data_IF_995567509131
#
_entry.id   IF_995567509131
#
_cell.length_a   1.000
_cell.length_b   1.000
_cell.length_c   1.000
_cell.angle_alpha   90.00
_cell.angle_beta   90.00
_cell.angle_gamma   90.00
#
_symmetry.space_group_name_H-M   'P 1'
#
loop_
_entity.id
_entity.type
_entity.pdbx_description
1 polymer ?
#
# COMPACT_ATOMS: atom_id res chain seq x y z
N UNK A 1 5.18 -23.29 1.53
CA UNK A 1 4.16 -22.48 1.49
C UNK A 1 4.11 -21.69 0.22
N UNK A 2 3.28 -21.86 -0.54
CA UNK A 2 3.29 -20.74 -1.79
C UNK A 2 2.39 -19.87 -0.77
N UNK A 3 2.67 -18.93 -0.15
CA UNK A 3 1.82 -17.69 0.62
C UNK A 3 1.26 -16.83 -0.67
N UNK A 4 0.11 -17.28 -1.44
CA UNK A 4 -0.65 -16.49 -2.50
C UNK A 4 -0.23 -14.75 -2.26
N UNK A 5 0.32 -14.35 -2.82
CA UNK A 5 0.74 -12.68 -2.43
C UNK A 5 -0.98 -12.08 -2.70
N UNK A 6 -1.43 -11.65 -1.63
CA UNK A 6 -2.66 -10.84 -1.60
C UNK A 6 -2.51 -9.32 -1.98
N UNK A 7 -3.39 -8.87 -2.65
CA UNK A 7 -2.79 -7.47 -3.35
C UNK A 7 -3.21 -6.41 -1.77
N UNK A 8 -4.27 -7.06 -0.94
CA UNK A 8 -4.95 -6.37 0.45
C UNK A 8 -3.23 -6.40 1.36
N UNK A 9 -2.60 -7.44 1.34
CA UNK A 9 -0.95 -7.61 2.26
C UNK A 9 -0.25 -6.46 1.65
N UNK A 10 -0.01 -6.78 0.60
CA UNK A 10 0.94 -5.69 -0.37
C UNK A 10 0.73 -4.45 -0.20
N UNK A 11 -0.31 -3.62 -0.68
CA UNK A 11 -1.16 -2.52 -0.55
C UNK A 11 -0.58 -2.09 1.16
N UNK A 12 -1.01 -2.72 1.97
CA UNK A 12 -0.88 -2.61 3.46
C UNK A 12 1.34 -2.29 3.53
N UNK A 13 1.83 -3.18 3.34
CA UNK A 13 3.23 -2.89 3.41
C UNK A 13 3.65 -1.68 2.59
N UNK A 14 2.94 -1.49 1.33
CA UNK A 14 3.31 -0.17 0.58
C UNK A 14 3.02 1.02 1.17
N UNK A 15 1.57 0.74 1.57
CA UNK A 15 1.32 2.16 2.63
C UNK A 15 2.33 2.52 3.56
N UNK A 16 2.75 1.55 4.61
CA UNK A 16 3.95 1.91 5.73
C UNK A 16 4.83 2.15 4.97
N UNK A 17 5.32 1.69 4.41
CA UNK A 17 6.54 2.18 3.41
C UNK A 17 6.33 3.83 3.40
N UNK A 18 5.50 4.10 2.31
CA UNK A 18 5.39 5.42 2.20
C UNK A 18 5.43 6.31 3.37
N UNK A 19 4.56 5.50 4.45
CA UNK A 19 4.33 6.76 5.55
C UNK A 19 5.89 6.74 6.23
N UNK A 20 6.26 5.81 6.19
CA UNK A 20 8.20 5.67 6.84
C UNK A 20 8.59 6.48 6.34
N UNK A 21 8.63 6.79 4.89
CA UNK A 21 9.46 7.50 4.51
C UNK A 21 8.86 9.26 4.11
N UNK A 22 7.82 9.35 5.07
CA UNK A 22 7.31 10.72 5.11
C UNK A 22 6.24 11.84 4.10
N UNK A 23 5.67 10.32 3.39
CA UNK A 23 4.64 11.14 2.50
C UNK A 23 3.42 11.52 3.18
N UNK A 24 2.66 11.99 2.80
CA UNK A 24 1.38 12.29 3.37
C UNK A 24 0.33 11.37 3.20
N UNK A 25 -0.41 11.30 4.28
CA UNK A 25 -1.41 10.44 4.13
C UNK A 25 -2.65 10.02 3.14
N UNK A 26 -2.77 11.40 2.74
CA UNK A 26 -3.69 11.75 1.28
C UNK A 26 -3.02 11.10 0.10
N UNK A 27 -1.64 11.55 -0.08
CA UNK A 27 -1.03 10.66 -0.78
C UNK A 27 -0.75 9.17 -1.21
N UNK A 28 -0.65 8.43 -0.07
CA UNK A 28 -0.84 7.28 0.59
C UNK A 28 -2.14 6.51 0.09
N UNK A 29 -3.11 7.04 0.44
CA UNK A 29 -4.82 6.93 0.61
C UNK A 29 -4.72 7.14 -1.22
N UNK A 30 -4.24 7.93 -1.99
CA UNK A 30 -4.56 7.91 -3.15
C UNK A 30 -4.02 7.06 -4.44
N UNK A 31 -2.62 6.42 -4.04
CA UNK A 31 -1.98 5.51 -4.65
C UNK A 31 -2.93 3.96 -4.16
N UNK A 32 -3.21 3.75 -2.89
CA UNK A 32 -3.99 2.38 -2.45
C UNK A 32 -5.29 2.86 -3.20
N UNK A 33 -5.82 3.85 -3.65
CA UNK A 33 -7.07 3.93 -4.24
C UNK A 33 -7.21 3.38 -5.86
N UNK A 34 -5.91 4.21 -6.74
CA UNK A 34 -5.61 4.48 -8.19
C UNK A 34 -5.00 2.79 -8.29
N UNK A 35 -4.50 1.87 -7.22
CA UNK A 35 -4.02 0.56 -7.59
C UNK A 35 -5.18 -0.19 -7.29
N UNK A 36 -6.34 -0.22 -6.84
CA UNK A 36 -7.51 -0.90 -6.44
C UNK A 36 -8.81 -0.62 -7.92
N UNK A 37 -8.38 0.04 -8.05
CA UNK A 37 -9.28 0.40 -9.37
C UNK A 37 -8.48 -0.34 -10.68
#
# INVERSE_FOLDING_TARGET
MNEAISLEGTLEAFSAYLTEKGRKHSTVQRYSYDIKD
#
